data_IF_319824992234
#
_entry.id   IF_319824992234
#
_cell.length_a   1.000
_cell.length_b   1.000
_cell.length_c   1.000
_cell.angle_alpha   90.00
_cell.angle_beta   90.00
_cell.angle_gamma   90.00
#
_symmetry.space_group_name_H-M   'P 1'
#
loop_
_entity.id
_entity.type
_entity.pdbx_description
1 polymer ?
#
# COMPACT_ATOMS: atom_id res chain seq x y z
N UNK A 1 -11.04 -0.22 -7.16
CA UNK A 1 -10.43 -1.37 -8.35
C UNK A 1 -9.01 -0.31 -8.12
N UNK A 2 -9.13 0.57 -8.98
CA UNK A 2 -7.77 1.88 -9.18
C UNK A 2 -7.05 1.99 -8.14
N UNK A 3 -7.88 2.36 -6.36
CA UNK A 3 -6.73 1.99 -5.61
C UNK A 3 -5.92 0.92 -4.80
N UNK A 4 -6.86 -0.28 -5.29
CA UNK A 4 -6.05 -1.11 -4.45
C UNK A 4 -4.99 -1.65 -6.03
N UNK A 5 -4.82 -1.66 -7.32
CA UNK A 5 -4.24 -1.91 -8.29
C UNK A 5 -3.11 -0.16 -7.72
N UNK A 6 -3.23 0.38 -7.43
CA UNK A 6 -2.31 1.84 -7.20
C UNK A 6 -1.28 1.76 -6.41
N UNK A 7 -2.10 0.78 -4.94
CA UNK A 7 -1.24 0.66 -3.83
C UNK A 7 -0.63 -0.17 -3.85
N UNK A 8 -1.12 -1.62 -4.73
CA UNK A 8 -0.32 -2.65 -4.74
C UNK A 8 1.16 -2.44 -6.09
N UNK A 9 0.91 -1.66 -6.75
CA UNK A 9 1.68 -1.01 -8.11
C UNK A 9 2.94 -0.71 -7.32
N UNK A 10 2.95 0.31 -6.73
CA UNK A 10 3.61 1.23 -5.77
C UNK A 10 4.28 0.66 -4.59
N UNK A 11 3.48 -0.76 -3.95
CA UNK A 11 4.51 -1.82 -3.10
C UNK A 11 5.55 -2.24 -3.91
N UNK A 12 4.99 -2.53 -5.14
CA UNK A 12 5.80 -3.55 -6.00
C UNK A 12 6.82 -2.99 -6.72
N UNK A 13 6.36 -1.61 -6.91
CA UNK A 13 7.93 -0.81 -7.10
C UNK A 13 8.98 -0.58 -6.04
N UNK A 14 8.37 -0.34 -4.58
CA UNK A 14 9.37 0.16 -3.65
C UNK A 14 9.74 -1.18 -3.49
N UNK A 15 9.28 -2.46 -3.59
CA UNK A 15 10.07 -3.48 -2.85
C UNK A 15 10.89 -4.06 -4.06
N UNK A 16 11.32 -3.62 -5.47
CA UNK A 16 11.39 -4.16 -6.46
C UNK A 16 13.16 -3.09 -6.45
N UNK A 17 12.68 -1.71 -6.17
CA UNK A 17 14.04 -0.87 -6.08
C UNK A 17 14.99 -0.93 -4.97
N UNK A 18 14.18 -1.12 -3.68
CA UNK A 18 14.81 -1.65 -2.65
C UNK A 18 16.10 -2.95 -2.37
N UNK A 19 14.91 -4.28 -3.53
CA UNK A 19 15.74 -4.98 -3.99
C UNK A 19 17.12 -4.97 -4.90
N UNK A 20 16.70 -3.89 -6.20
CA UNK A 20 17.42 -3.89 -6.55
C UNK A 20 18.84 -3.02 -6.19
N UNK A 21 18.86 -1.62 -5.48
CA UNK A 21 19.65 -1.51 -4.78
C UNK A 21 20.19 -2.11 -3.80
N UNK A 22 19.65 -3.14 -3.11
CA UNK A 22 20.55 -4.18 -2.19
C UNK A 22 21.13 -5.40 -2.93
N UNK A 23 21.52 -5.28 -4.36
CA UNK A 23 21.99 -6.27 -4.73
C UNK A 23 21.91 -7.89 -4.85
N UNK A 24 20.79 -7.93 -3.95
CA UNK A 24 19.95 -9.49 -4.43
C UNK A 24 20.95 -10.13 -2.88
N UNK A 25 21.48 -9.19 -2.03
CA UNK A 25 21.95 -9.68 -0.75
C UNK A 25 20.94 -9.62 0.67
N UNK A 26 20.29 -10.83 0.88
CA UNK A 26 19.53 -10.21 2.23
C UNK A 26 20.49 -10.33 3.20
N UNK A 27 20.36 -8.42 3.86
CA UNK A 27 21.53 -8.20 4.88
C UNK A 27 20.14 -7.58 5.83
N UNK A 28 20.82 -7.46 7.50
CA UNK A 28 19.62 -7.40 8.41
C UNK A 28 18.98 -5.78 8.22
N UNK A 29 19.82 -5.29 7.29
CA UNK A 29 19.59 -3.86 7.34
C UNK A 29 18.18 -3.60 6.29
N UNK A 30 18.13 -4.78 5.06
CA UNK A 30 17.10 -4.97 4.15
C UNK A 30 16.01 -4.98 5.14
N UNK A 31 16.04 -6.38 5.88
CA UNK A 31 14.76 -6.81 6.23
C UNK A 31 14.06 -5.77 7.34
N UNK A 32 15.20 -4.44 7.83
CA UNK A 32 14.38 -3.35 8.19
C UNK A 32 13.88 -2.40 7.54
N UNK A 33 14.18 -2.33 6.61
CA UNK A 33 14.03 -1.79 5.20
C UNK A 33 12.07 -1.82 4.86
N UNK A 34 12.73 -3.51 4.64
CA UNK A 34 11.16 -4.38 4.10
C UNK A 34 10.36 -4.23 5.21
N UNK A 35 10.69 -3.78 6.61
CA UNK A 35 9.64 -3.60 7.56
C UNK A 35 8.99 -2.07 7.57
N UNK A 36 9.78 -1.26 6.85
CA UNK A 36 9.37 0.04 7.40
C UNK A 36 8.05 0.34 6.17
N UNK A 37 8.53 -0.38 4.58
CA UNK A 37 7.83 -0.49 3.92
C UNK A 37 6.32 -1.16 3.80
N UNK A 38 6.65 -1.89 4.88
CA UNK A 38 5.10 -2.98 5.22
C UNK A 38 4.03 -1.71 5.92
N UNK A 39 4.82 -0.80 6.84
CA UNK A 39 4.14 -0.34 7.65
C UNK A 39 3.16 0.58 7.34
N UNK A 40 4.37 1.38 6.02
CA UNK A 40 3.78 2.58 5.32
C UNK A 40 2.59 2.05 4.67
N UNK A 41 2.73 0.55 3.84
CA UNK A 41 1.24 0.59 3.09
C UNK A 41 0.30 0.05 4.32
N UNK A 42 0.34 -0.45 5.43
CA UNK A 42 -0.86 -0.40 6.21
C UNK A 42 -1.28 0.70 6.27
N UNK A 43 -0.85 2.05 6.72
CA UNK A 43 -1.05 3.10 7.11
C UNK A 43 -2.09 3.60 6.00
N UNK A 44 -1.64 3.22 4.92
CA UNK A 44 -2.54 3.50 3.69
C UNK A 44 -3.54 3.00 3.71
N UNK A 45 -3.62 1.76 3.94
CA UNK A 45 -5.05 0.94 3.53
C UNK A 45 -6.01 1.27 4.75
N UNK A 46 -5.01 1.95 6.10
CA UNK A 46 -6.46 2.13 7.06
C UNK A 46 -6.38 3.41 6.59
N UNK A 47 -5.97 4.52 5.96
CA UNK A 47 -6.11 5.55 5.62
C UNK A 47 -6.97 5.19 4.52
N UNK A 48 -7.19 4.40 3.60
CA UNK A 48 -8.40 4.10 2.61
C UNK A 48 -10.08 3.82 3.71
N UNK A 49 -10.05 2.85 4.56
CA UNK A 49 -11.07 2.54 5.22
C UNK A 49 -11.35 3.67 5.78
N UNK A 50 -10.70 4.51 6.38
CA UNK A 50 -10.88 5.41 7.21
C UNK A 50 -11.62 7.07 5.88
N UNK A 51 -11.39 6.46 5.08
CA UNK A 51 -12.31 7.85 4.04
C UNK A 51 -11.54 8.70 4.27
N UNK A 52 -10.62 8.69 4.42
CA UNK A 52 -9.42 10.57 4.79
C UNK A 52 -9.23 11.09 3.51
N UNK A 53 -9.52 10.70 2.21
CA UNK A 53 -9.43 11.39 1.30
C UNK A 53 -10.90 11.96 0.93
N UNK A 54 -11.95 11.74 1.24
CA UNK A 54 -13.12 12.29 0.85
C UNK A 54 -13.91 11.00 0.47
N UNK A 55 -15.20 10.80 0.43
CA UNK A 55 -15.95 9.67 0.19
C UNK A 55 -15.93 9.37 -1.45
N UNK A 56 -14.59 8.30 -1.24
CA UNK A 56 -14.24 7.05 -2.46
C UNK A 56 -15.14 5.89 -2.87
N UNK A 57 -15.81 5.74 -1.75
CA UNK A 57 -17.03 5.04 -1.87
C UNK A 57 -18.52 5.89 -2.73
N UNK A 58 -18.57 5.61 -3.92
CA UNK A 58 -19.81 5.71 -4.71
C UNK A 58 -20.55 5.44 -3.89
N UNK A 59 -21.97 6.13 -3.67
CA UNK A 59 -23.08 5.68 -2.59
C UNK A 59 -23.54 4.60 -2.38
N UNK A 60 -23.71 3.98 -1.22
CA UNK A 60 -23.67 2.31 -1.11
C UNK A 60 -25.35 2.42 -1.83
N UNK A 61 -25.42 1.62 -2.48
CA UNK A 61 -27.25 1.54 -3.29
C UNK A 61 -28.23 2.34 -2.41
N UNK A 62 -29.39 2.70 -2.96
CA UNK A 62 -30.44 2.64 -2.04
C UNK A 62 -30.99 1.93 -1.59
N UNK A 63 -31.51 1.46 -0.39
CA UNK A 63 -32.27 0.22 -0.36
C UNK A 63 -34.15 0.94 -0.58
N UNK A 64 -34.17 0.54 -1.67
CA UNK A 64 -35.33 0.37 -1.78
C UNK A 64 -36.24 -0.26 -0.96
N UNK A 65 -37.03 0.38 -0.08
CA UNK A 65 -38.33 0.20 0.38
C UNK A 65 -39.41 -0.58 -0.62
#
# INVERSE_FOLDING_TARGET
>A
LLYSTLTLFTTVIYLLVATHINRWRLTKIYGYALLIGYIIVLVFCSLYELNYFGTVHLPSCPLNE
#
